data_IF_616512411498
#
_entry.id   IF_616512411498
#
_cell.length_a   1.000
_cell.length_b   1.000
_cell.length_c   1.000
_cell.angle_alpha   90.00
_cell.angle_beta   90.00
_cell.angle_gamma   90.00
#
_symmetry.space_group_name_H-M   'P 1'
#
loop_
_entity.id
_entity.type
_entity.pdbx_description
1 polymer ?
#
# COMPACT_ATOMS: atom_id res chain seq x y z
N UNK A 1 -8.63 -5.87 -21.68
CA UNK A 1 -7.96 -6.62 -20.58
C UNK A 1 -7.28 -8.01 -20.89
N UNK A 2 -5.68 -8.14 -21.25
CA UNK A 2 -5.80 -9.79 -21.52
C UNK A 2 -5.60 -10.21 -20.50
N UNK A 3 -6.71 -11.61 -20.62
CA UNK A 3 -7.29 -12.46 -19.85
C UNK A 3 -5.82 -13.44 -19.48
N UNK A 4 -5.38 -13.59 -20.53
CA UNK A 4 -4.18 -14.72 -20.59
C UNK A 4 -2.95 -13.99 -20.28
N UNK A 5 -2.72 -12.78 -20.48
CA UNK A 5 -1.24 -11.81 -19.86
C UNK A 5 -1.57 -11.51 -18.40
N UNK A 6 -2.93 -11.54 -17.73
CA UNK A 6 -3.12 -10.90 -16.55
C UNK A 6 -3.29 -12.43 -15.56
N UNK A 7 -3.15 -13.58 -15.92
CA UNK A 7 -3.42 -14.93 -15.27
C UNK A 7 -1.91 -15.11 -15.25
N UNK A 8 -1.05 -14.81 -16.85
CA UNK A 8 0.61 -15.08 -16.33
C UNK A 8 1.22 -14.43 -15.48
N UNK A 9 0.62 -13.04 -15.50
CA UNK A 9 1.51 -11.81 -14.30
C UNK A 9 1.01 -12.26 -12.55
N UNK A 10 -0.02 -12.74 -12.42
CA UNK A 10 -0.35 -13.20 -11.44
C UNK A 10 0.92 -13.82 -10.37
N UNK A 11 1.90 -14.30 -11.01
CA UNK A 11 2.65 -15.02 -10.47
C UNK A 11 4.08 -13.74 -9.67
N UNK A 12 4.12 -12.72 -10.20
CA UNK A 12 5.16 -11.44 -9.59
C UNK A 12 3.59 -10.38 -8.60
N UNK A 13 2.56 -10.70 -9.32
CA UNK A 13 1.60 -9.94 -8.81
C UNK A 13 1.03 -10.53 -6.96
N UNK A 14 1.01 -11.16 -7.30
CA UNK A 14 0.57 -12.24 -5.52
C UNK A 14 1.75 -11.90 -4.20
N UNK A 15 3.11 -12.24 -4.62
CA UNK A 15 3.90 -11.99 -3.89
C UNK A 15 4.29 -10.34 -3.54
N UNK A 16 4.05 -9.89 -4.94
CA UNK A 16 3.87 -8.32 -4.43
C UNK A 16 3.08 -7.64 -3.74
N UNK A 17 1.97 -8.14 -3.92
CA UNK A 17 0.56 -8.22 -3.16
C UNK A 17 0.38 -8.04 -1.49
N UNK A 18 1.01 -9.38 -1.62
CA UNK A 18 1.23 -9.73 0.33
C UNK A 18 2.30 -9.62 0.49
N UNK A 19 3.60 -8.84 0.33
CA UNK A 19 4.20 -7.50 0.50
C UNK A 19 3.60 -6.58 0.64
N UNK A 20 3.50 -6.07 -0.12
CA UNK A 20 2.26 -4.39 -0.03
C UNK A 20 1.47 -4.72 1.02
N UNK A 21 0.68 -5.27 1.49
CA UNK A 21 -0.63 -5.32 2.34
C UNK A 21 -0.09 -6.12 3.52
N UNK A 22 0.68 -6.19 3.64
CA UNK A 22 1.46 -6.85 5.05
C UNK A 22 2.68 -5.84 5.49
N UNK A 23 3.21 -5.50 4.98
CA UNK A 23 4.04 -3.96 5.64
C UNK A 23 2.81 -3.11 5.59
N UNK A 24 1.86 -2.70 4.86
CA UNK A 24 1.13 -1.73 5.32
C UNK A 24 0.13 -1.95 6.58
N UNK A 25 -0.47 -3.11 6.88
CA UNK A 25 -1.05 -3.22 7.94
C UNK A 25 -0.23 -3.66 9.26
N UNK A 26 0.92 -4.56 8.92
CA UNK A 26 1.72 -3.90 10.12
C UNK A 26 2.51 -2.42 10.50
N UNK A 27 2.53 -1.87 9.48
CA UNK A 27 2.78 -0.42 10.08
C UNK A 27 1.74 0.32 10.96
N UNK A 28 0.66 0.01 10.02
CA UNK A 28 -0.44 0.65 11.44
C UNK A 28 -0.75 -0.35 12.52
N UNK A 29 -0.48 -1.17 12.81
CA UNK A 29 -0.59 -2.27 13.93
C UNK A 29 0.66 -2.02 14.80
N UNK A 30 1.50 -1.08 14.31
CA UNK A 30 3.09 -0.76 15.23
C UNK A 30 2.75 0.47 15.84
N UNK A 31 2.57 1.25 14.84
CA UNK A 31 2.05 2.39 15.23
C UNK A 31 1.51 2.52 15.88
N UNK A 32 0.00 1.97 15.95
CA UNK A 32 -0.94 2.08 17.21
C UNK A 32 -0.67 1.19 18.51
N UNK A 33 0.14 0.41 18.29
CA UNK A 33 0.78 -0.35 19.48
C UNK A 33 1.91 0.85 20.18
N UNK A 34 2.40 1.21 19.35
CA UNK A 34 3.72 2.23 20.06
C UNK A 34 2.74 3.85 20.81
N UNK A 35 1.59 3.64 20.22
CA UNK A 35 0.94 4.79 21.00
C UNK A 35 -0.17 4.13 21.91
N UNK A 36 0.52 3.23 22.26
CA UNK A 36 -0.44 2.11 23.87
C UNK A 36 -1.44 1.22 23.14
N UNK A 37 -1.98 1.19 22.27
CA UNK A 37 -2.93 0.24 21.88
C UNK A 37 -2.49 -1.21 22.23
N UNK A 38 -2.73 -1.97 23.23
CA UNK A 38 -1.93 -3.12 23.31
C UNK A 38 -2.86 -4.45 22.50
N UNK A 39 -3.65 -4.19 22.34
CA UNK A 39 -4.80 -5.05 21.95
C UNK A 39 -3.93 -5.31 20.38
N UNK A 40 -3.15 -4.67 19.71
CA UNK A 40 -2.06 -4.92 18.80
C UNK A 40 -1.56 -6.44 18.66
N UNK A 41 -0.84 -6.25 19.68
CA UNK A 41 -0.09 -7.67 20.15
C UNK A 41 -0.73 -8.74 20.30
N UNK A 42 -1.51 -8.76 21.46
CA UNK A 42 -2.92 -10.00 21.78
C UNK A 42 -3.15 -10.38 20.30
N UNK A 43 -3.81 -9.41 19.40
CA UNK A 43 -4.56 -9.67 18.02
C UNK A 43 -3.66 -10.47 17.35
N UNK A 44 -2.51 -10.58 17.63
CA UNK A 44 -0.98 -10.84 16.48
C UNK A 44 -0.97 -10.28 15.14
N UNK A 45 -1.16 -9.31 15.43
CA UNK A 45 -0.89 -7.97 14.00
C UNK A 45 0.24 -7.88 14.18
N UNK A 46 1.54 -7.32 15.13
CA UNK A 46 2.39 -7.34 15.02
C UNK A 46 3.38 -8.03 14.37
N UNK A 47 3.23 -8.48 12.67
CA UNK A 47 3.83 -9.46 12.01
C UNK A 47 3.76 -9.44 10.80
N UNK A 48 5.12 -9.77 10.31
CA UNK A 48 4.87 -9.53 8.60
C UNK A 48 4.51 -11.28 7.76
N UNK A 49 4.10 -11.46 8.77
CA UNK A 49 3.47 -12.93 7.88
C UNK A 49 1.46 -12.42 7.14
N UNK A 50 1.91 -12.76 5.62
CA UNK A 50 1.01 -12.27 5.12
C UNK A 50 -0.55 -13.11 4.97
N UNK A 51 -0.40 -13.78 5.55
CA UNK A 51 -1.46 -15.15 6.42
C UNK A 51 -2.32 -14.25 7.00
N UNK A 52 -1.79 -13.72 8.10
CA UNK A 52 -2.16 -12.54 9.13
C UNK A 52 -3.23 -11.60 8.67
N UNK A 53 -2.39 -10.89 7.21
CA UNK A 53 -3.28 -9.86 6.66
C UNK A 53 -4.12 -9.92 5.50
N UNK A 54 -4.16 -11.10 4.77
CA UNK A 54 -4.48 -11.27 3.69
C UNK A 54 -5.96 -11.72 4.14
N UNK A 55 -7.24 -11.07 3.77
CA UNK A 55 -8.27 -11.51 3.77
C UNK A 55 -8.85 -12.61 1.88
N UNK A 56 -9.34 -14.04 2.39
CA UNK A 56 -9.51 -14.76 1.75
C UNK A 56 -10.14 -14.33 0.31
N UNK A 57 -11.46 -13.69 0.65
CA UNK A 57 -12.24 -13.54 -0.38
C UNK A 57 -11.96 -12.38 -0.97
N UNK A 58 -11.34 -11.13 -0.33
CA UNK A 58 -10.23 -9.99 -0.98
C UNK A 58 -9.08 -10.89 -1.99
N UNK A 59 -8.61 -11.77 -1.52
CA UNK A 59 -7.37 -12.17 -2.10
C UNK A 59 -8.20 -12.90 -3.73
N UNK A 60 -9.38 -13.87 -3.35
CA UNK A 60 -9.90 -14.80 -4.50
C UNK A 60 -10.02 -13.01 -5.39
N UNK A 61 -10.99 -12.06 -5.25
CA UNK A 61 -11.16 -11.06 -5.55
C UNK A 61 -10.29 -10.11 -6.53
N UNK A 62 -8.95 -10.08 -5.93
CA UNK A 62 -7.84 -9.68 -6.65
C UNK A 62 -7.67 -10.96 -8.12
N UNK A 63 -7.85 -12.28 -7.60
CA UNK A 63 -7.77 -13.37 -8.62
C UNK A 63 -8.50 -13.18 -9.63
N UNK A 64 -9.91 -13.02 -9.74
CA UNK A 64 -11.05 -13.18 -10.51
C UNK A 64 -11.15 -11.71 -11.34
N UNK A 65 -11.25 -10.49 -10.62
CA UNK A 65 -11.56 -9.35 -10.99
C UNK A 65 -10.44 -8.37 -11.07
N UNK A 66 -9.06 -8.33 -10.75
CA UNK A 66 -7.82 -7.84 -10.41
C UNK A 66 -7.78 -6.32 -9.28
N UNK A 67 -8.73 -6.94 -8.59
CA UNK A 67 -9.02 -5.81 -7.45
C UNK A 67 -9.41 -6.79 -6.01
N UNK A 68 -8.70 -6.36 -4.94
CA UNK A 68 -8.52 -7.05 -3.51
C UNK A 68 -8.91 -6.14 -2.52
N UNK A 69 -8.43 -6.67 -1.01
CA UNK A 69 -8.41 -6.06 0.04
C UNK A 69 -7.53 -6.73 1.33
N UNK A 70 -7.56 -6.55 1.88
CA UNK A 70 -6.55 -6.83 3.53
C UNK A 70 -7.67 -7.02 3.93
N UNK A 71 -7.08 -8.06 5.10
CA UNK A 71 -7.88 -7.76 6.47
C UNK A 71 -7.49 -6.76 7.60
N UNK A 72 -7.96 -5.76 7.18
CA UNK A 72 -7.51 -4.61 8.29
C UNK A 72 -7.47 -4.65 9.75
N UNK A 73 -6.48 -4.02 10.17
CA UNK A 73 -6.36 -4.04 11.67
C UNK A 73 -7.50 -2.49 12.14
N UNK A 74 -7.81 -3.43 13.08
CA UNK A 74 -8.35 -2.97 14.00
C UNK A 74 -8.20 -2.04 14.97
N UNK A 75 -7.68 -0.93 15.11
CA UNK A 75 -6.94 0.12 16.28
C UNK A 75 -8.33 0.14 17.04
N UNK A 76 -8.27 0.73 18.30
CA UNK A 76 -8.45 1.22 19.19
C UNK A 76 -8.11 2.68 19.66
N UNK A 77 -8.50 3.78 19.10
CA UNK A 77 -8.23 5.21 20.02
C UNK A 77 -8.18 5.25 21.63
N UNK A 78 -8.75 4.47 21.88
CA UNK A 78 -8.87 4.70 24.02
C UNK A 78 -8.05 4.65 24.49
N UNK A 79 -7.22 3.80 24.02
CA UNK A 79 -5.63 3.51 24.65
C UNK A 79 -4.70 4.83 24.26
N UNK A 80 -4.86 5.66 22.98
CA UNK A 80 -4.42 6.79 22.49
C UNK A 80 -4.56 8.00 23.54
N UNK A 81 -3.10 8.58 24.17
CA UNK A 81 -2.98 9.65 24.89
C UNK A 81 -3.86 11.11 23.97
N UNK A 82 -3.52 11.18 23.23
CA UNK A 82 -4.52 11.93 22.24
C UNK A 82 -5.02 11.35 21.39
N UNK A 83 -6.36 11.26 20.82
CA UNK A 83 -7.40 10.14 20.11
C UNK A 83 -7.01 10.90 18.48
N UNK A 84 -7.20 12.02 18.40
CA UNK A 84 -7.02 12.13 17.32
C UNK A 84 -5.74 12.12 16.61
N UNK A 85 -4.63 12.82 17.18
CA UNK A 85 -3.00 12.80 16.72
C UNK A 85 -3.27 11.41 16.64
N UNK A 86 -3.35 10.54 17.49
CA UNK A 86 -3.34 9.08 17.42
C UNK A 86 -3.75 8.52 16.56
N UNK A 87 -5.02 8.61 15.89
CA UNK A 87 -5.50 7.84 14.30
C UNK A 87 -5.18 9.00 13.27
N UNK A 88 -4.65 9.89 13.45
CA UNK A 88 -3.64 10.25 11.95
C UNK A 88 -2.41 10.00 11.93
N UNK A 89 -1.54 9.52 12.84
CA UNK A 89 -0.45 8.87 12.99
C UNK A 89 -0.64 7.50 12.49
N UNK A 90 -1.16 6.90 13.32
CA UNK A 90 -1.87 5.50 12.87
C UNK A 90 -2.39 5.37 11.46
N UNK A 91 -2.94 6.26 11.40
CA UNK A 91 -3.41 6.60 9.68
C UNK A 91 -2.76 6.30 8.62
N UNK A 92 -1.25 7.23 8.57
CA UNK A 92 -0.69 7.85 7.72
C UNK A 92 0.68 6.30 7.70
N UNK A 93 0.50 5.71 8.67
CA UNK A 93 1.99 4.94 9.07
C UNK A 93 1.85 3.84 7.84
N UNK A 94 0.48 3.04 7.27
CA UNK A 94 0.47 2.21 6.13
C UNK A 94 0.57 3.00 5.06
N UNK A 95 0.64 4.33 4.45
CA UNK A 95 0.76 4.36 3.12
C UNK A 95 2.30 4.95 3.13
N UNK A 96 2.94 5.55 4.56
CA UNK A 96 4.41 6.02 4.56
C UNK A 96 5.27 4.45 4.40
N UNK A 97 4.45 3.67 5.06
CA UNK A 97 5.34 2.11 4.88
C UNK A 97 5.56 1.54 3.50
N UNK A 98 4.54 2.00 2.74
CA UNK A 98 4.34 1.46 1.34
C UNK A 98 4.99 2.45 0.44
N UNK A 99 5.39 3.42 1.05
CA UNK A 99 6.21 4.70 0.00
C UNK A 99 8.00 3.84 0.69
N UNK A 100 8.35 3.96 1.60
CA UNK A 100 9.37 3.66 2.40
C UNK A 100 9.86 2.33 1.46
N UNK A 101 8.62 1.21 1.40
CA UNK A 101 9.38 -0.32 0.90
C UNK A 101 9.24 0.03 -0.67
N UNK A 102 8.57 0.49 -1.32
CA UNK A 102 8.37 0.99 -2.85
C UNK A 102 9.78 1.58 -3.71
N UNK A 103 10.19 2.27 -2.57
CA UNK A 103 11.44 3.20 -3.01
C UNK A 103 13.03 2.14 -2.58
N UNK A 104 12.63 1.23 -1.44
CA UNK A 104 13.79 0.27 -1.35
C UNK A 104 14.09 -1.17 -2.31
N UNK A 105 12.66 -1.28 -2.73
CA UNK A 105 12.46 -1.97 -3.96
C UNK A 105 13.07 -1.18 -5.34
N UNK A 106 12.64 -0.17 -5.72
CA UNK A 106 13.87 1.03 -6.37
C UNK A 106 15.42 0.64 -6.67
N UNK A 107 15.74 0.76 -5.26
CA UNK A 107 17.43 0.32 -5.07
C UNK A 107 17.59 -0.73 -5.43
N UNK A 108 16.58 -1.79 -4.77
CA UNK A 108 17.00 -3.45 -5.37
C UNK A 108 16.82 -3.89 -6.77
N UNK A 109 15.57 -3.05 -7.70
CA UNK A 109 16.17 -2.92 -8.97
C UNK A 109 16.77 -2.72 -9.75
N UNK A 110 16.98 -1.32 -9.14
CA UNK A 110 18.29 -0.88 -9.95
C UNK A 110 19.88 -1.50 -9.94
N UNK A 111 19.93 -1.98 -8.52
CA UNK A 111 21.39 -3.11 -8.26
C UNK A 111 21.05 -4.00 -9.07
N UNK A 112 20.18 -4.60 -9.56
CA UNK A 112 20.05 -6.02 -10.10
C UNK A 112 20.42 -5.75 -11.45
N UNK A 113 19.77 -4.62 -12.04
CA UNK A 113 20.30 -3.96 -13.74
C UNK A 113 22.14 -4.08 -13.61
N UNK A 114 22.54 -2.68 -12.50
CA UNK A 114 23.83 -2.54 -12.44
C UNK A 114 24.84 -3.87 -12.19
N UNK A 115 24.04 -4.64 -11.38
CA UNK A 115 25.29 -6.18 -11.22
C UNK A 115 25.16 -7.02 -12.67
N UNK A 116 24.25 -7.00 -13.52
CA UNK A 116 23.50 -7.57 -14.74
C UNK A 116 23.14 -8.77 -14.62
N UNK A 117 22.46 -9.33 -13.31
CA UNK A 117 21.47 -10.04 -12.77
C UNK A 117 20.23 -10.42 -13.34
N UNK A 118 19.88 -9.86 -14.00
CA UNK A 118 18.85 -9.98 -14.95
C UNK A 118 18.90 -11.07 -16.07
N UNK A 119 19.89 -11.24 -16.77
CA UNK A 119 20.17 -12.30 -17.86
C UNK A 119 20.72 -13.02 -17.08
N UNK A 120 20.97 -13.23 -15.86
CA UNK A 120 21.70 -15.26 -15.54
C UNK A 120 21.08 -16.02 -15.21
N UNK A 121 20.10 -16.11 -15.26
CA UNK A 121 18.51 -17.27 -15.00
C UNK A 121 17.06 -16.76 -15.37
N UNK A 122 16.56 -17.77 -15.37
CA UNK A 122 14.96 -17.54 -15.49
C UNK A 122 14.48 -17.28 -13.83
N UNK A 123 15.15 -17.54 -12.68
CA UNK A 123 14.91 -17.63 -11.46
C UNK A 123 15.55 -15.95 -11.10
N UNK A 124 16.71 -15.17 -11.67
CA UNK A 124 16.45 -13.87 -11.39
C UNK A 124 15.79 -13.08 -11.92
N UNK A 125 15.36 -13.57 -13.41
CA UNK A 125 14.34 -12.57 -14.06
C UNK A 125 13.11 -12.51 -13.05
N UNK A 126 12.78 -13.83 -12.55
CA UNK A 126 11.49 -13.63 -12.00
C UNK A 126 11.52 -13.04 -10.61
N UNK A 127 12.87 -13.05 -10.08
CA UNK A 127 13.01 -12.11 -8.93
C UNK A 127 12.99 -10.65 -9.15
N UNK A 128 13.31 -10.21 -10.66
CA UNK A 128 13.54 -8.78 -11.08
C UNK A 128 12.30 -8.06 -11.02
N UNK A 129 11.33 -9.50 -12.00
CA UNK A 129 9.97 -8.75 -12.29
C UNK A 129 8.94 -8.49 -10.55
N UNK A 130 9.15 -9.48 -9.43
CA UNK A 130 8.69 -9.82 -8.54
C UNK A 130 9.33 -8.03 -7.69
N UNK A 131 10.26 -7.76 -7.77
CA UNK A 131 10.81 -6.50 -7.27
C UNK A 131 10.13 -5.05 -7.95
N UNK A 132 9.85 -4.80 -9.24
CA UNK A 132 9.69 -4.63 -10.33
C UNK A 132 7.85 -4.44 -9.85
N UNK A 133 7.71 -4.89 -9.56
CA UNK A 133 6.08 -5.37 -9.10
C UNK A 133 5.84 -4.67 -8.15
N UNK A 134 6.54 -5.43 -6.98
CA UNK A 134 6.69 -4.77 -5.60
C UNK A 134 6.58 -3.69 -5.60
N UNK A 135 7.54 -2.98 -5.94
CA UNK A 135 8.07 -1.51 -5.92
C UNK A 135 6.51 -0.45 -6.67
N UNK A 136 6.22 -0.99 -7.65
CA UNK A 136 4.87 -0.32 -8.60
C UNK A 136 3.72 -0.35 -7.62
N UNK A 137 3.27 -1.42 -6.26
CA UNK A 137 1.82 -1.78 -6.15
C UNK A 137 1.88 -1.11 -4.93
N UNK A 138 3.40 -1.22 -4.24
CA UNK A 138 3.32 -0.53 -2.90
C UNK A 138 3.48 0.93 -3.11
N UNK A 139 3.89 1.67 -3.90
CA UNK A 139 3.72 2.87 -4.40
C UNK A 139 2.07 3.39 -5.09
N UNK A 140 1.93 3.08 -5.59
CA UNK A 140 0.29 3.15 -6.01
C UNK A 140 -0.63 2.41 -4.93
N UNK A 141 -0.41 1.65 -4.04
CA UNK A 141 -0.98 1.43 -3.02
C UNK A 141 -1.47 2.82 -1.55
N UNK A 142 0.17 3.10 -1.39
CA UNK A 142 0.68 4.02 -0.46
C UNK A 142 -0.32 5.61 -1.17
N UNK A 143 -0.24 5.87 -2.47
CA UNK A 143 -0.96 7.36 -2.98
C UNK A 143 -2.83 6.69 -3.23
N UNK A 144 -3.10 5.42 -3.49
CA UNK A 144 -4.33 5.09 -3.61
C UNK A 144 -5.08 5.40 -1.98
N UNK A 145 -4.46 5.03 -0.61
CA UNK A 145 -4.84 4.95 0.24
C UNK A 145 -4.26 6.11 1.18
N UNK A 146 -3.91 7.26 0.48
CA UNK A 146 -3.96 8.66 0.61
C UNK A 146 -4.87 9.72 0.19
N UNK A 147 -6.00 8.96 -0.75
CA UNK A 147 -7.37 9.71 -1.14
C UNK A 147 -8.08 9.81 0.19
N UNK A 148 -8.27 11.44 0.36
CA UNK A 148 -9.35 11.45 1.16
C UNK A 148 -10.79 11.24 1.76
N UNK A 149 -11.35 9.96 1.40
CA UNK A 149 -12.55 9.24 0.58
C UNK A 149 -12.35 8.09 1.82
N UNK A 150 -13.54 7.76 2.69
CA UNK A 150 -13.55 6.34 3.67
C UNK A 150 -13.81 5.59 2.33
N UNK A 151 -13.53 4.43 2.89
CA UNK A 151 -12.65 4.16 3.78
C UNK A 151 -11.16 4.00 4.18
N UNK A 152 -10.71 4.37 2.78
CA UNK A 152 -9.26 4.87 2.84
C UNK A 152 -8.75 5.70 3.60
N UNK A 153 -7.55 5.77 4.41
CA UNK A 153 -6.55 5.73 5.44
C UNK A 153 -6.67 7.55 5.72
N UNK A 154 -6.37 8.27 3.94
CA UNK A 154 -6.53 9.16 4.01
C UNK A 154 -8.16 10.33 4.49
N UNK A 155 -8.97 9.90 4.91
CA UNK A 155 -9.78 10.19 5.07
C UNK A 155 -9.88 9.85 6.68
N UNK A 156 -8.91 9.23 7.35
CA UNK A 156 -8.93 9.72 8.92
C UNK A 156 -8.10 10.92 9.09
N UNK A 157 -7.35 10.90 7.68
CA UNK A 157 -6.07 12.14 7.75
C UNK A 157 -6.99 13.47 8.15
N UNK A 158 -8.41 13.42 7.40
CA UNK A 158 -9.59 14.23 7.16
C UNK A 158 -9.51 15.02 8.66
N UNK A 159 -9.58 14.11 10.00
CA UNK A 159 -9.70 14.38 11.42
C UNK A 159 -8.87 15.62 11.93
N UNK A 160 -7.74 15.86 11.57
CA UNK A 160 -6.82 16.45 11.67
C UNK A 160 -7.02 18.13 11.20
N UNK A 161 -7.54 17.52 9.73
CA UNK A 161 -8.27 19.53 9.52
C UNK A 161 -9.39 20.15 9.55
N UNK A 162 -10.69 19.15 9.70
CA UNK A 162 -11.99 19.25 9.59
C UNK A 162 -12.22 19.22 11.03
N UNK A 163 -13.41 20.36 10.97
CA UNK A 163 -13.90 20.21 12.61
C UNK A 163 -15.14 18.68 12.70
N UNK A 164 -14.70 18.65 14.20
CA UNK A 164 -15.15 16.92 14.67
C UNK A 164 -16.51 17.14 14.15
N UNK A 165 -17.39 17.70 13.88
CA UNK A 165 -19.27 18.20 13.62
C UNK A 165 -19.15 17.30 12.35
N UNK A 166 -18.30 18.11 11.18
CA UNK A 166 -17.79 17.95 9.93
C UNK A 166 -17.17 16.25 9.11
N UNK A 167 -16.66 15.87 10.02
CA UNK A 167 -15.39 14.99 10.04
C UNK A 167 -16.83 13.67 10.44
N UNK A 168 -17.42 13.72 11.38
CA UNK A 168 -18.41 12.80 12.04
C UNK A 168 -19.53 12.92 10.99
N UNK A 169 -20.01 14.22 10.60
CA UNK A 169 -21.29 14.16 9.27
C UNK A 169 -20.83 12.96 8.19
N UNK A 170 -19.46 13.44 7.48
CA UNK A 170 -18.49 12.24 6.52
C UNK A 170 -18.70 11.22 6.54
N UNK A 171 -18.57 10.63 8.00
CA UNK A 171 -18.12 9.27 8.10
C UNK A 171 -19.41 8.65 8.24
N UNK A 172 -20.83 9.05 8.45
CA UNK A 172 -22.01 8.76 8.32
C UNK A 172 -22.58 8.19 7.19
N UNK A 173 -21.52 8.41 6.18
CA UNK A 173 -21.71 8.28 4.88
C UNK A 173 -20.63 7.07 4.18
N UNK A 174 -19.49 7.02 4.76
CA UNK A 174 -18.59 6.21 4.76
C UNK A 174 -19.04 4.57 4.00
N UNK A 175 -20.73 3.88 4.13
CA UNK A 175 -20.86 2.84 3.39
C UNK A 175 -20.96 3.36 1.99
N UNK A 176 -22.01 4.68 1.60
CA UNK A 176 -22.46 4.79 0.42
C UNK A 176 -20.61 5.25 -0.35
N UNK A 177 -19.67 6.13 0.56
CA UNK A 177 -18.49 6.38 0.00
C UNK A 177 -17.98 5.42 -0.42
N UNK A 178 -17.83 4.08 0.28
CA UNK A 178 -17.48 2.90 0.16
C UNK A 178 -17.83 2.19 -1.28
N UNK A 179 -19.26 2.39 -1.55
CA UNK A 179 -19.43 1.66 -2.76
C UNK A 179 -19.36 2.31 -3.97
N UNK A 180 -19.40 3.94 -3.88
CA UNK A 180 -19.34 5.04 -4.62
C UNK A 180 -17.57 4.41 -5.46
N UNK A 181 -16.22 4.33 -4.39
CA UNK A 181 -15.21 3.98 -4.63
C UNK A 181 -15.16 2.69 -5.05
N UNK A 182 -15.74 1.68 -5.22
CA UNK A 182 -15.68 0.47 -5.69
C UNK A 182 -16.01 0.62 -7.15
N UNK A 183 -17.13 1.42 -7.21
CA UNK A 183 -17.94 1.57 -8.89
C UNK A 183 -16.63 2.04 -9.11
N UNK A 184 -16.38 3.09 -8.95
CA UNK A 184 -15.14 3.66 -9.23
C UNK A 184 -14.01 2.94 -10.10
N UNK A 185 -13.65 2.15 -9.17
CA UNK A 185 -12.72 1.35 -9.61
C UNK A 185 -12.99 0.76 -10.26
N UNK A 186 -14.07 -0.46 -10.44
CA UNK A 186 -14.46 -0.84 -11.71
C UNK A 186 -14.53 -0.28 -12.64
N UNK A 187 -15.10 0.77 -13.13
CA UNK A 187 -15.38 1.81 -14.15
C UNK A 187 -13.43 2.10 -15.12
N UNK A 188 -12.90 1.95 -13.95
CA UNK A 188 -11.33 2.11 -14.72
C UNK A 188 -11.07 3.72 -14.49
N UNK A 189 -12.22 4.80 -14.41
CA UNK A 189 -11.94 6.10 -13.93
C UNK A 189 -10.70 6.71 -13.24
N UNK A 190 -10.73 5.83 -12.13
CA UNK A 190 -9.29 6.23 -11.57
C UNK A 190 -7.89 5.71 -11.96
N UNK A 191 -8.33 4.96 -13.15
CA UNK A 191 -6.81 4.38 -13.55
C UNK A 191 -6.14 5.42 -14.11
N UNK A 192 -6.25 6.20 -14.95
CA UNK A 192 -5.06 7.30 -15.36
C UNK A 192 -4.63 8.05 -14.18
N UNK A 193 -5.61 8.72 -13.35
CA UNK A 193 -4.89 9.59 -11.97
C UNK A 193 -4.09 8.71 -11.07
N UNK A 194 -4.41 7.20 -11.32
CA UNK A 194 -3.51 6.91 -10.36
C UNK A 194 -1.86 6.36 -11.21
N UNK A 195 -2.37 5.71 -12.21
CA UNK A 195 -0.92 5.49 -12.91
C UNK A 195 -0.09 7.08 -12.85
N UNK A 196 -0.33 7.83 -13.25
CA UNK A 196 0.28 9.17 -13.64
C UNK A 196 1.18 9.44 -12.02
N UNK A 197 0.38 9.62 -11.78
CA UNK A 197 0.51 9.81 -9.88
C UNK A 197 1.91 8.53 -9.15
N UNK A 198 1.44 7.58 -9.80
CA UNK A 198 2.73 6.43 -9.48
C UNK A 198 4.01 6.20 -10.24
N UNK A 199 3.93 6.87 -11.59
CA UNK A 199 5.12 7.11 -12.36
C UNK A 199 5.41 8.53 -11.73
N UNK A 200 5.16 9.54 -11.94
CA UNK A 200 5.80 10.43 -11.12
C UNK A 200 6.19 10.00 -10.28
N UNK A 201 5.94 9.57 -8.86
CA UNK A 201 6.73 9.00 -7.80
C UNK A 201 7.79 8.11 -7.70
N UNK A 202 7.78 7.28 -9.00
CA UNK A 202 9.23 5.85 -8.95
C UNK A 202 10.18 6.74 -9.92
N UNK A 203 9.54 7.76 -10.95
CA UNK A 203 10.72 8.79 -11.20
C UNK A 203 11.18 9.41 -10.22
N UNK A 204 10.91 9.89 -9.50
CA UNK A 204 11.56 10.71 -8.52
C UNK A 204 12.64 10.04 -7.92
N UNK A 205 11.99 8.90 -7.73
CA UNK A 205 12.84 7.91 -6.60
C UNK A 205 13.99 7.14 -7.64
N UNK A 206 14.04 6.93 -8.87
CA UNK A 206 14.75 6.65 -10.15
C UNK A 206 15.83 8.27 -9.71
N UNK A 207 15.57 8.94 -10.45
CA UNK A 207 16.40 10.39 -10.19
C UNK A 207 17.07 10.39 -9.02
N UNK A 208 16.16 10.47 -8.06
CA UNK A 208 17.03 10.35 -7.10
C UNK A 208 18.25 9.61 -6.67
N UNK A 209 18.14 8.59 -7.30
CA UNK A 209 19.43 7.48 -7.10
C UNK A 209 20.18 7.48 -8.66
N UNK A 210 20.11 8.22 -9.87
CA UNK A 210 20.43 8.54 -10.62
C UNK A 210 21.61 9.62 -10.14
N UNK A 211 21.15 10.74 -9.57
CA UNK A 211 22.03 11.67 -9.23
C UNK A 211 22.64 11.76 -7.63
N UNK A 212 22.73 10.93 -7.00
CA UNK A 212 23.71 10.05 -5.95
C UNK A 212 24.79 9.40 -6.52
N UNK A 213 24.35 9.22 -7.99
CA UNK A 213 25.71 8.43 -8.42
C UNK A 213 26.93 9.08 -8.61
N UNK A 214 28.20 8.88 -8.16
CA UNK A 214 28.99 9.78 -8.39
C UNK A 214 29.37 9.43 -10.38
N UNK A 215 29.43 10.77 -10.91
CA UNK A 215 29.46 10.42 -12.30
C UNK A 215 30.62 9.37 -12.74
N UNK A 216 30.92 8.71 -13.57
CA UNK A 216 31.99 7.98 -13.98
C UNK A 216 33.16 8.80 -14.80
N UNK A 217 34.31 9.32 -13.97
CA UNK A 217 35.19 10.03 -15.01
C UNK A 217 36.10 9.02 -15.61
#
# INVERSE_FOLDING_TARGET
MDIRGFFADLIYILPAVAIALSVHEFAHAFVSYKLGDISQKERGRLTLNPLKHLDPFGTLSLIFFGFGWAKPVQVDPYFYRNKKDGMIWTAMAGPLMNFIVGFLMVILYMLFIRFGLLYKNGFTYYLFQVIGTTASINVGLGIFNLIPIPPLDGSKILMGILKEETYFKLMQYEMYLSFIMIFLLMTGVLDGPLIHAREAILDVFVNCLLYTSPSPR
#
